data_IF_512519701096
#
_entry.id   IF_512519701096
#
_cell.length_a   1.000
_cell.length_b   1.000
_cell.length_c   1.000
_cell.angle_alpha   90.00
_cell.angle_beta   90.00
_cell.angle_gamma   90.00
#
_symmetry.space_group_name_H-M   'P 1'
#
loop_
_entity.id
_entity.type
_entity.pdbx_description
1 polymer ?
#
# COMPACT_ATOMS: atom_id res chain seq x y z
N UNK A 1 0.30 17.96 -18.88
CA UNK A 1 0.10 19.19 -20.02
C UNK A 1 1.30 20.52 -19.75
N UNK A 2 1.18 20.01 -22.01
CA UNK A 2 2.56 20.88 -22.39
C UNK A 2 2.94 22.23 -21.49
N UNK A 3 1.54 22.51 -21.26
CA UNK A 3 1.33 24.09 -21.34
C UNK A 3 1.61 24.63 -19.20
N UNK A 4 1.56 23.61 -18.81
CA UNK A 4 1.90 23.75 -17.00
C UNK A 4 3.70 23.06 -16.83
N UNK A 5 4.08 22.35 -17.74
CA UNK A 5 5.05 21.76 -17.59
C UNK A 5 5.18 20.37 -16.54
N UNK A 6 3.70 20.31 -16.35
CA UNK A 6 3.72 19.14 -15.42
C UNK A 6 3.20 17.41 -16.38
N UNK A 7 4.29 16.46 -16.00
CA UNK A 7 4.18 15.49 -16.70
C UNK A 7 3.16 14.49 -15.56
N UNK A 8 2.25 14.02 -16.10
CA UNK A 8 1.28 12.96 -15.29
C UNK A 8 1.58 11.58 -15.82
N UNK A 9 1.77 10.48 -14.85
CA UNK A 9 1.94 9.32 -14.74
C UNK A 9 0.92 8.33 -14.29
N UNK A 10 -0.10 7.04 -14.64
CA UNK A 10 -0.39 6.27 -13.13
C UNK A 10 0.19 5.01 -14.44
N UNK A 11 0.68 4.53 -13.17
CA UNK A 11 0.51 2.37 -13.58
C UNK A 11 0.19 2.10 -12.33
N UNK A 12 0.55 0.71 -12.45
CA UNK A 12 -0.14 -0.66 -11.40
C UNK A 12 1.06 -1.42 -11.65
N UNK A 13 1.64 -1.26 -10.11
CA UNK A 13 2.59 -1.97 -9.66
C UNK A 13 2.13 -3.24 -9.05
N UNK A 14 2.91 -3.87 -9.19
CA UNK A 14 2.53 -5.17 -8.52
C UNK A 14 3.64 -5.68 -7.28
N UNK A 15 2.91 -6.12 -6.77
CA UNK A 15 3.84 -6.70 -5.11
C UNK A 15 3.38 -7.96 -4.95
N UNK A 16 4.22 -8.74 -4.60
CA UNK A 16 4.26 -10.01 -3.64
C UNK A 16 3.54 -10.03 -2.38
N UNK A 17 2.47 -10.81 -2.17
CA UNK A 17 2.45 -10.91 -0.90
C UNK A 17 3.09 -11.59 0.34
N UNK A 18 3.59 -11.10 1.10
CA UNK A 18 5.11 -11.30 1.88
C UNK A 18 3.92 -11.65 3.19
N UNK A 19 2.70 -11.56 3.30
CA UNK A 19 2.12 -12.20 4.53
C UNK A 19 2.43 -14.02 4.75
N UNK A 20 3.06 -14.16 5.91
CA UNK A 20 3.52 -14.90 6.73
C UNK A 20 2.42 -16.11 6.31
N UNK A 21 2.88 -17.63 5.99
CA UNK A 21 2.18 -18.85 5.74
C UNK A 21 1.29 -19.29 6.88
N UNK A 22 1.81 -18.33 8.25
CA UNK A 22 0.73 -19.18 9.23
C UNK A 22 -0.23 -18.39 8.94
N UNK A 23 -0.68 -17.07 8.74
CA UNK A 23 -1.33 -16.22 8.86
C UNK A 23 -2.38 -16.12 7.29
N UNK A 24 -1.50 -16.76 6.33
CA UNK A 24 -2.42 -17.21 5.09
C UNK A 24 -3.09 -18.33 5.22
N UNK A 25 -3.00 -19.17 6.04
CA UNK A 25 -4.13 -20.43 6.51
C UNK A 25 -4.88 -19.79 7.36
N UNK A 26 -5.30 -18.96 8.22
CA UNK A 26 -6.02 -18.71 8.84
C UNK A 26 -7.57 -18.70 8.32
N UNK A 27 -8.17 -19.51 8.81
CA UNK A 27 -9.70 -19.75 7.96
C UNK A 27 -11.10 -18.39 8.87
N UNK A 28 -11.27 -17.32 8.27
CA UNK A 28 -12.43 -16.85 9.08
C UNK A 28 -13.98 -17.39 8.57
N UNK A 29 -14.21 -18.10 9.54
CA UNK A 29 -15.79 -18.72 9.13
C UNK A 29 -16.72 -17.96 8.94
N UNK A 30 -16.93 -17.35 7.80
CA UNK A 30 -18.37 -16.24 7.30
C UNK A 30 -19.39 -16.99 7.79
N UNK A 31 -20.26 -17.04 8.52
CA UNK A 31 -21.75 -17.90 8.64
C UNK A 31 -22.41 -17.10 6.93
N UNK A 32 -22.50 -18.10 5.99
CA UNK A 32 -23.04 -17.89 5.41
C UNK A 32 -24.69 -18.32 5.29
N UNK A 33 -25.41 -18.01 6.08
CA UNK A 33 -26.58 -18.77 6.47
C UNK A 33 -27.73 -18.70 4.86
N UNK A 34 -27.60 -19.62 4.47
CA UNK A 34 -28.49 -20.16 3.40
C UNK A 34 -27.76 -21.30 3.09
N UNK A 35 -28.39 -22.77 3.28
CA UNK A 35 -27.63 -24.18 3.01
C UNK A 35 -26.45 -24.61 2.92
N UNK A 36 -26.13 -25.35 4.28
CA UNK A 36 -25.22 -25.98 4.70
C UNK A 36 -23.83 -26.48 3.56
N UNK A 37 -23.30 -25.34 3.20
CA UNK A 37 -21.81 -25.66 2.56
C UNK A 37 -20.76 -24.78 3.66
N UNK A 38 -20.21 -25.25 4.38
CA UNK A 38 -18.88 -23.67 4.42
C UNK A 38 -17.47 -24.08 4.13
N UNK A 39 -18.05 -23.07 2.73
CA UNK A 39 -16.74 -22.38 2.10
C UNK A 39 -15.68 -21.53 3.27
N UNK A 40 -14.43 -22.40 3.19
CA UNK A 40 -13.58 -22.13 3.96
C UNK A 40 -12.50 -21.20 2.60
N UNK A 41 -12.76 -19.82 3.22
CA UNK A 41 -12.12 -18.89 2.48
C UNK A 41 -11.04 -18.23 2.94
N UNK A 42 -9.34 -18.85 2.79
CA UNK A 42 -8.41 -18.33 2.89
C UNK A 42 -8.39 -16.87 2.16
N UNK A 43 -8.93 -16.01 3.09
CA UNK A 43 -8.69 -14.83 2.94
C UNK A 43 -7.77 -13.84 2.95
N UNK A 44 -6.22 -14.28 3.43
CA UNK A 44 -5.39 -13.83 3.21
C UNK A 44 -4.27 -14.87 1.96
N UNK A 45 -4.69 -15.61 1.27
CA UNK A 45 -4.19 -16.62 0.30
C UNK A 45 -3.66 -15.81 -1.48
N UNK A 46 -4.06 -14.50 -1.76
CA UNK A 46 -3.68 -14.26 -2.96
C UNK A 46 -2.61 -13.35 -2.98
N UNK A 47 -2.04 -14.46 -4.45
CA UNK A 47 -0.27 -13.89 -4.02
C UNK A 47 0.34 -12.67 -4.55
N UNK A 48 -0.52 -12.16 -5.18
CA UNK A 48 -0.23 -10.75 -5.71
C UNK A 48 -1.37 -9.42 -4.85
N UNK A 49 -0.11 -8.16 -4.79
CA UNK A 49 -0.77 -7.52 -4.47
C UNK A 49 -1.24 -5.90 -5.34
N UNK A 50 -1.96 -5.74 -5.88
CA UNK A 50 -1.97 -4.71 -7.07
C UNK A 50 -1.79 -3.19 -6.29
N UNK A 51 -0.97 -2.18 -7.05
CA UNK A 51 -0.57 -1.02 -6.13
C UNK A 51 -1.15 -0.09 -7.53
N UNK A 52 -1.74 1.01 -7.63
CA UNK A 52 -1.95 2.44 -8.10
C UNK A 52 -1.07 3.07 -7.61
N UNK A 53 -0.45 3.82 -8.90
CA UNK A 53 0.67 4.75 -8.70
C UNK A 53 0.61 5.81 -9.29
N UNK A 54 -0.07 7.08 -8.68
CA UNK A 54 0.15 7.97 -9.61
C UNK A 54 1.19 9.32 -9.28
N UNK A 55 1.67 9.87 -10.15
CA UNK A 55 2.74 11.16 -10.22
C UNK A 55 2.63 12.23 -11.07
N UNK A 56 2.88 13.28 -10.55
CA UNK A 56 3.05 14.47 -11.10
C UNK A 56 4.29 14.78 -11.18
N UNK A 57 5.15 15.17 -11.62
CA UNK A 57 6.14 15.77 -12.25
C UNK A 57 6.52 16.84 -12.59
N UNK A 58 6.37 18.20 -11.82
CA UNK A 58 6.74 19.47 -12.45
C UNK A 58 8.55 19.67 -13.09
N UNK A 59 8.69 19.40 -14.03
CA UNK A 59 9.87 19.78 -14.39
C UNK A 59 10.64 20.96 -14.46
N UNK A 60 9.89 22.04 -14.41
CA UNK A 60 10.31 23.73 -13.70
C UNK A 60 10.60 23.83 -12.17
N UNK A 61 10.12 23.14 -11.89
CA UNK A 61 9.91 23.39 -10.13
C UNK A 61 10.57 22.28 -9.67
N UNK A 62 11.32 22.00 -10.35
CA UNK A 62 12.08 20.32 -10.45
C UNK A 62 11.46 19.75 -8.79
N UNK A 63 10.28 19.72 -8.92
CA UNK A 63 9.41 18.64 -8.06
C UNK A 63 8.53 17.39 -8.46
N UNK A 64 8.20 16.12 -7.70
CA UNK A 64 7.35 15.13 -7.73
C UNK A 64 6.70 15.33 -6.98
N UNK A 65 5.19 15.19 -7.31
CA UNK A 65 4.64 14.76 -5.56
C UNK A 65 3.80 13.28 -6.75
N UNK A 66 3.52 12.25 -5.76
CA UNK A 66 3.38 10.98 -5.98
C UNK A 66 2.57 10.39 -5.22
N UNK A 67 1.60 9.41 -5.46
CA UNK A 67 0.49 8.81 -4.67
C UNK A 67 0.18 7.48 -4.92
N UNK A 68 0.28 6.49 -3.88
CA UNK A 68 -0.02 5.10 -4.18
C UNK A 68 -1.14 4.57 -3.10
N UNK A 69 -2.43 3.93 -3.72
CA UNK A 69 -3.30 3.08 -2.88
C UNK A 69 -3.10 1.99 -3.46
N UNK A 70 -3.59 0.77 -2.53
CA UNK A 70 -3.93 -0.76 -2.74
C UNK A 70 -5.35 -0.76 -3.56
N UNK A 71 -5.21 -1.59 -4.95
CA UNK A 71 -6.28 -1.84 -5.34
C UNK A 71 -7.03 -3.11 -5.13
N UNK A 72 -6.17 -3.98 -4.60
CA UNK A 72 -6.33 -5.21 -3.98
C UNK A 72 -6.58 -5.38 -2.44
N UNK A 73 -7.47 -6.34 -1.82
CA UNK A 73 -7.04 -6.12 -0.55
C UNK A 73 -7.81 -5.91 0.66
N UNK A 74 -8.16 -4.62 -0.16
CA UNK A 74 -8.88 -3.02 0.62
C UNK A 74 -9.69 -3.48 1.65
N UNK A 75 -10.65 -4.83 1.47
CA UNK A 75 -11.35 -5.07 2.41
C UNK A 75 -11.03 -5.72 3.91
N UNK A 76 -9.55 -5.94 3.84
CA UNK A 76 -8.97 -6.90 4.98
C UNK A 76 -7.77 -5.49 5.68
N UNK A 77 -7.09 -4.83 4.25
CA UNK A 77 -6.00 -3.59 4.91
C UNK A 77 -5.94 -3.03 3.33
N UNK A 78 -6.39 -1.46 4.00
CA UNK A 78 -5.56 -0.40 2.83
C UNK A 78 -4.48 -0.05 3.50
N UNK A 79 -3.94 0.13 2.23
CA UNK A 79 -2.73 1.06 2.10
C UNK A 79 -2.80 2.25 1.39
N UNK A 80 -2.34 3.45 1.88
CA UNK A 80 -2.33 4.66 1.22
C UNK A 80 -0.82 5.44 1.55
N UNK A 81 -0.35 5.81 0.38
CA UNK A 81 0.82 6.73 0.86
C UNK A 81 0.92 7.92 0.03
N UNK A 82 1.19 9.01 0.43
CA UNK A 82 1.82 10.27 -0.61
C UNK A 82 2.84 10.61 0.07
N UNK A 83 3.87 11.22 -0.94
CA UNK A 83 5.03 11.25 -1.27
C UNK A 83 5.58 12.22 -2.09
N UNK A 84 6.67 12.83 -1.73
CA UNK A 84 6.96 14.54 -2.30
C UNK A 84 8.77 14.08 -2.39
N UNK A 85 8.98 14.46 -3.83
CA UNK A 85 10.62 15.21 -3.82
C UNK A 85 10.84 16.35 -4.19
N UNK A 86 11.74 16.41 -3.72
CA UNK A 86 11.68 18.47 -4.10
C UNK A 86 13.27 18.71 -3.62
N UNK A 87 13.70 19.81 -4.68
CA UNK A 87 15.12 20.50 -4.48
C UNK A 87 14.85 20.58 -3.24
N UNK A 88 16.45 20.55 -2.57
CA UNK A 88 16.97 20.65 -0.75
C UNK A 88 17.22 21.89 -0.91
N UNK A 89 16.35 22.80 0.51
CA UNK A 89 17.05 23.45 0.56
C UNK A 89 18.26 24.16 0.96
N UNK A 90 19.09 22.72 1.89
CA UNK A 90 20.36 22.84 2.02
C UNK A 90 21.90 22.98 1.09
N UNK A 91 20.92 22.26 -0.12
CA UNK A 91 22.60 21.75 -0.77
C UNK A 91 21.53 21.77 -2.46
N UNK A 92 21.60 22.63 -3.25
CA UNK A 92 20.81 22.50 -4.66
C UNK A 92 21.32 20.99 -5.74
N UNK A 93 22.22 20.09 -5.15
CA UNK A 93 22.45 18.90 -5.42
C UNK A 93 21.81 17.83 -4.97
N UNK A 94 20.68 18.06 -3.98
CA UNK A 94 19.92 16.96 -3.47
C UNK A 94 19.03 17.11 -3.53
N UNK A 95 18.24 15.82 -3.47
CA UNK A 95 16.57 15.97 -3.42
C UNK A 95 16.05 15.63 -2.07
N UNK A 96 15.49 16.32 -1.78
CA UNK A 96 14.26 16.06 -0.25
C UNK A 96 13.07 15.37 -0.56
N UNK A 97 13.30 14.42 0.13
CA UNK A 97 12.26 13.53 0.03
C UNK A 97 11.50 12.92 1.26
N UNK A 98 10.30 13.32 1.24
CA UNK A 98 8.85 13.16 2.22
C UNK A 98 7.68 12.09 2.08
N UNK A 99 7.98 11.12 2.34
CA UNK A 99 6.71 9.89 2.46
C UNK A 99 5.71 10.05 3.59
N UNK A 100 4.51 10.08 3.58
CA UNK A 100 3.69 9.70 4.58
C UNK A 100 2.51 8.59 4.19
N UNK A 101 2.99 7.45 4.92
CA UNK A 101 2.06 6.28 5.02
C UNK A 101 0.72 6.22 5.52
N UNK A 102 -0.11 5.74 5.54
CA UNK A 102 -0.85 4.90 6.52
C UNK A 102 -1.48 3.46 6.10
N UNK A 103 -1.30 3.01 6.77
CA UNK A 103 -2.09 1.07 6.87
C UNK A 103 -3.26 1.45 7.71
N UNK A 104 -4.42 0.70 7.21
CA UNK A 104 -5.69 0.36 8.15
C UNK A 104 -5.98 -0.61 7.76
N UNK A 105 -6.27 -1.79 8.71
CA UNK A 105 -6.28 -3.20 9.21
C UNK A 105 -7.72 -3.31 9.87
N UNK A 106 -8.48 -3.61 8.70
CA UNK A 106 -10.14 -3.56 8.65
C UNK A 106 -10.48 -4.87 8.66
N UNK A 107 -11.72 -5.27 9.39
CA UNK A 107 -12.16 -6.78 9.12
C UNK A 107 -11.63 -8.06 9.14
N UNK A 108 -10.63 -8.00 10.43
CA UNK A 108 -9.22 -9.37 10.72
C UNK A 108 -9.61 -9.96 12.21
N UNK A 109 -11.26 -9.47 13.04
CA UNK A 109 -11.28 -9.40 14.46
C UNK A 109 -10.25 -9.54 15.19
N UNK A 110 -9.93 -10.90 16.25
CA UNK A 110 -9.04 -11.30 17.13
C UNK A 110 -7.39 -11.29 16.60
N UNK A 111 -7.62 -11.03 15.24
CA UNK A 111 -5.84 -10.84 14.06
C UNK A 111 -5.53 -9.24 14.30
N UNK A 112 -6.78 -8.62 14.69
CA UNK A 112 -6.09 -6.94 14.33
C UNK A 112 -4.60 -6.93 15.07
N UNK A 113 -4.54 -7.26 16.52
CA UNK A 113 -3.16 -7.28 16.83
C UNK A 113 -1.84 -7.56 16.27
N UNK A 114 -1.91 -8.61 15.80
CA UNK A 114 -0.84 -9.33 14.92
C UNK A 114 -0.63 -8.50 14.01
N UNK A 115 -1.53 -8.39 13.12
CA UNK A 115 -1.50 -7.94 11.82
C UNK A 115 -1.01 -6.30 11.97
N UNK A 116 -1.50 -5.26 13.15
CA UNK A 116 -1.26 -4.28 13.11
C UNK A 116 0.24 -4.15 13.88
N UNK A 117 0.96 -5.06 14.30
CA UNK A 117 2.38 -5.52 14.63
C UNK A 117 3.37 -5.76 13.72
N UNK A 118 2.38 -6.31 12.63
CA UNK A 118 3.33 -6.94 11.33
C UNK A 118 3.33 -5.72 10.51
N UNK A 119 2.48 -4.83 10.10
CA UNK A 119 2.28 -3.85 9.17
C UNK A 119 3.46 -2.66 9.91
N UNK A 120 3.67 -2.68 11.46
CA UNK A 120 3.84 -1.52 11.91
C UNK A 120 5.87 -2.09 11.77
N UNK A 121 6.02 -3.41 11.36
CA UNK A 121 6.96 -3.79 11.59
C UNK A 121 7.57 -3.71 9.91
N UNK A 122 6.93 -4.12 9.09
CA UNK A 122 6.91 -3.67 7.88
C UNK A 122 7.57 -2.68 7.21
N UNK A 123 6.68 -0.90 7.70
CA UNK A 123 6.58 -0.32 7.42
C UNK A 123 8.28 0.55 7.79
N UNK A 124 9.17 -0.20 9.19
CA UNK A 124 9.82 0.11 9.76
C UNK A 124 11.15 -0.51 8.56
N UNK A 125 10.83 -1.59 8.06
CA UNK A 125 11.64 -1.93 7.74
C UNK A 125 11.56 -1.65 5.83
N UNK A 126 10.67 -1.45 5.71
CA UNK A 126 10.35 -0.76 3.91
C UNK A 126 11.14 0.83 4.00
N UNK A 127 10.69 1.53 4.77
CA UNK A 127 11.35 3.00 4.68
C UNK A 127 13.02 2.57 4.91
N UNK A 128 13.08 2.20 5.02
CA UNK A 128 14.93 1.48 4.59
C UNK A 128 15.45 0.68 3.65
N UNK A 129 14.46 -0.15 2.95
CA UNK A 129 15.00 -0.44 1.77
C UNK A 129 15.11 0.92 0.20
#
# INVERSE_FOLDING_TARGET
DLSTGIIYRRRIATCQNVIPEILRKVTTSREIHYNSSISQVSVLKEPNIYLEEESWLNTQKRNMAMKTHCLTWTQYASLSEESVFRESLENPNWTDFTQKGRISVTGAGLLNCVLEAFAQSFLKQGVKK
#
